data_IF_554589538404
#
_entry.id   IF_554589538404
#
_cell.length_a   1.000
_cell.length_b   1.000
_cell.length_c   1.000
_cell.angle_alpha   90.00
_cell.angle_beta   90.00
_cell.angle_gamma   90.00
#
_symmetry.space_group_name_H-M   'P 1'
#
loop_
_entity.id
_entity.type
_entity.pdbx_description
1 polymer ?
#
# COMPACT_ATOMS: atom_id res chain seq x y z
N UNK A 1 -12.10 2.79 1.07
CA UNK A 1 -12.14 1.26 0.57
C UNK A 1 -12.78 1.14 2.24
N UNK A 2 -14.47 0.59 2.78
CA UNK A 2 -14.52 0.27 4.02
C UNK A 2 -14.85 -1.01 4.20
N UNK A 3 -14.62 -1.86 3.08
CA UNK A 3 -14.01 -3.78 2.97
C UNK A 3 -12.96 -3.78 3.61
N UNK A 4 -13.06 -3.95 5.02
CA UNK A 4 -11.59 -4.58 5.43
C UNK A 4 -11.10 -6.00 5.56
N UNK A 5 -12.02 -7.11 4.95
CA UNK A 5 -12.00 -7.95 4.24
C UNK A 5 -11.48 -7.80 2.86
N UNK A 6 -11.71 -7.59 2.11
CA UNK A 6 -11.12 -7.40 0.62
C UNK A 6 -9.22 -6.63 0.64
N UNK A 7 -8.87 -5.57 1.63
CA UNK A 7 -7.89 -5.24 2.39
C UNK A 7 -7.54 -5.80 2.50
N UNK A 8 -7.94 -6.86 3.62
CA UNK A 8 -7.04 -8.24 4.00
C UNK A 8 -6.35 -9.03 3.74
N UNK A 9 -7.49 -9.38 2.71
CA UNK A 9 -6.82 -10.64 1.74
C UNK A 9 -5.67 -9.83 1.19
N UNK A 10 -5.77 -8.31 0.17
CA UNK A 10 -4.90 -8.17 -0.13
C UNK A 10 -3.76 -7.99 -0.15
N UNK A 11 -3.42 -7.46 1.08
CA UNK A 11 -2.59 -7.38 2.41
C UNK A 11 -1.46 -9.10 2.61
N UNK A 12 -2.24 -9.63 2.41
CA UNK A 12 -1.99 -10.98 3.28
C UNK A 12 -1.42 -11.58 1.68
N UNK A 13 -1.68 -11.48 0.53
CA UNK A 13 -1.41 -11.86 -0.93
C UNK A 13 -0.12 -11.38 -0.81
N UNK A 14 -0.50 -9.91 -0.86
CA UNK A 14 1.16 -8.56 -0.95
C UNK A 14 2.02 -9.32 -0.53
N UNK A 15 2.21 -9.75 1.36
CA UNK A 15 3.26 -10.08 1.97
C UNK A 15 3.44 -11.89 1.30
N UNK A 16 2.53 -12.35 1.25
CA UNK A 16 3.07 -13.79 0.88
C UNK A 16 3.81 -13.77 -0.34
N UNK A 17 3.58 -12.83 -1.44
CA UNK A 17 4.50 -12.76 -2.72
C UNK A 17 5.55 -12.09 -2.76
N UNK A 18 5.76 -10.89 -1.57
CA UNK A 18 7.00 -10.17 -1.04
C UNK A 18 7.75 -10.98 -0.48
N UNK A 19 7.20 -12.12 0.64
CA UNK A 19 8.40 -12.77 1.40
C UNK A 19 9.43 -13.52 1.28
N UNK A 20 9.25 -14.16 -0.37
CA UNK A 20 10.55 -14.68 -0.72
C UNK A 20 11.44 -13.77 -1.41
N UNK A 21 11.50 -12.81 -1.18
CA UNK A 21 12.45 -11.79 -1.80
C UNK A 21 13.19 -10.66 -0.38
N UNK A 22 12.46 -11.06 0.83
CA UNK A 22 12.70 -11.23 2.05
C UNK A 22 13.85 -11.73 2.96
N UNK A 23 14.59 -11.25 3.54
CA UNK A 23 15.22 -12.27 4.94
C UNK A 23 14.52 -12.77 5.60
N UNK A 24 14.59 -13.99 6.40
CA UNK A 24 13.92 -14.45 7.48
C UNK A 24 13.65 -13.49 8.30
N UNK A 25 14.61 -12.81 8.79
CA UNK A 25 14.65 -11.86 10.04
C UNK A 25 13.65 -10.68 9.62
N UNK A 26 13.52 -10.28 8.63
CA UNK A 26 12.56 -9.02 8.09
C UNK A 26 11.08 -9.38 8.37
N UNK A 27 10.68 -8.46 9.27
CA UNK A 27 8.97 -8.13 9.30
C UNK A 27 8.74 -7.60 8.72
N UNK A 28 7.49 -7.35 8.11
CA UNK A 28 6.73 -6.17 7.60
C UNK A 28 5.29 -5.62 8.10
N UNK A 29 5.11 -4.57 8.66
CA UNK A 29 4.42 -4.13 9.32
C UNK A 29 3.72 -3.26 8.00
N UNK A 30 2.33 -2.88 8.50
CA UNK A 30 1.12 -2.31 7.56
C UNK A 30 0.43 -1.11 8.14
N UNK A 31 0.60 0.26 7.81
CA UNK A 31 -0.39 0.96 7.94
C UNK A 31 -1.55 1.37 6.52
N UNK A 32 -3.21 0.61 7.30
CA UNK A 32 -3.47 1.14 6.13
C UNK A 32 -4.19 2.51 6.85
N UNK A 33 -4.04 3.18 5.44
CA UNK A 33 -5.46 4.61 5.54
C UNK A 33 -6.66 4.02 4.44
N UNK A 34 -7.61 3.97 4.96
CA UNK A 34 -8.87 3.28 4.00
C UNK A 34 -9.49 4.82 3.31
N UNK A 35 -10.28 4.52 2.45
CA UNK A 35 -11.19 5.70 2.31
C UNK A 35 -12.75 5.72 2.34
N UNK A 36 -13.70 6.31 2.52
CA UNK A 36 -14.91 5.74 2.41
C UNK A 36 -15.34 5.22 1.10
N UNK A 37 -14.64 5.84 0.08
CA UNK A 37 -14.83 5.19 -1.48
C UNK A 37 -14.14 3.90 -1.42
N UNK A 38 -13.80 3.34 -2.76
CA UNK A 38 -13.26 1.75 -2.97
C UNK A 38 -11.45 1.93 -2.90
N UNK A 39 -11.05 3.15 -2.62
CA UNK A 39 -9.51 2.91 -2.39
C UNK A 39 -8.87 2.97 -1.36
N UNK A 40 -7.77 2.86 -0.93
CA UNK A 40 -7.02 2.51 0.17
C UNK A 40 -5.29 3.11 0.07
N UNK A 41 -5.23 3.55 0.74
CA UNK A 41 -2.89 3.94 0.74
C UNK A 41 -2.98 3.23 1.50
N UNK A 42 -1.57 1.91 1.31
CA UNK A 42 -1.06 1.25 1.96
C UNK A 42 0.37 1.82 2.78
N UNK A 43 1.09 1.94 3.60
CA UNK A 43 2.53 2.44 4.32
C UNK A 43 2.63 0.67 4.94
N UNK A 44 3.73 0.26 3.95
CA UNK A 44 4.58 -0.62 4.39
C UNK A 44 5.94 -0.38 5.16
N UNK A 45 6.32 -1.05 6.18
CA UNK A 45 7.59 -1.11 7.01
C UNK A 45 8.30 -2.01 6.89
N UNK A 46 9.41 -2.30 6.42
CA UNK A 46 10.26 -3.52 6.06
C UNK A 46 11.42 -2.92 7.28
N UNK A 47 11.97 -3.99 7.97
CA UNK A 47 12.87 -4.58 9.09
C UNK A 47 13.41 -5.69 9.72
N UNK A 48 14.00 -5.68 10.37
CA UNK A 48 14.83 -6.94 11.30
C UNK A 48 13.72 -6.56 12.86
N UNK A 49 13.69 -5.28 13.19
CA UNK A 49 13.19 -5.30 14.46
C UNK A 49 11.47 -5.10 14.72
N UNK A 50 10.99 -5.18 12.85
CA UNK A 50 9.90 -4.78 12.81
C UNK A 50 8.48 -5.86 12.73
N UNK A 51 7.49 -5.60 13.61
CA UNK A 51 6.59 -7.26 13.76
C UNK A 51 5.87 -7.00 13.04
N UNK A 52 5.43 -8.41 12.00
CA UNK A 52 4.26 -8.59 11.41
C UNK A 52 2.83 -8.05 11.61
N UNK A 53 2.42 -7.08 11.62
CA UNK A 53 0.93 -6.52 12.38
C UNK A 53 0.44 -5.27 10.98
N UNK A 54 -0.97 -5.45 10.99
CA UNK A 54 -1.61 -4.34 10.23
C UNK A 54 -2.68 -3.35 11.50
N UNK A 55 -2.03 -2.41 11.31
CA UNK A 55 -3.04 -1.39 12.06
C UNK A 55 -3.88 -0.34 10.71
N UNK A 56 -5.37 -0.39 11.37
CA UNK A 56 -6.31 0.30 10.26
C UNK A 56 -6.31 1.48 10.85
N UNK A 57 -6.52 2.87 10.19
CA UNK A 57 -6.46 3.89 10.51
C UNK A 57 -8.15 4.10 10.24
N UNK A 58 -8.79 5.05 10.58
CA UNK A 58 -10.19 5.86 10.42
C UNK A 58 -10.55 6.10 9.03
N UNK A 59 -11.46 5.52 8.12
CA UNK A 59 -11.66 6.15 6.65
C UNK A 59 -11.49 7.46 6.70
N UNK A 60 -11.19 7.94 5.46
CA UNK A 60 -11.00 9.20 5.24
C UNK A 60 -11.79 9.58 3.94
N UNK A 61 -12.42 10.78 3.58
CA UNK A 61 -13.66 11.06 2.24
C UNK A 61 -12.90 10.65 1.04
N UNK A 62 -12.08 10.91 0.68
CA UNK A 62 -11.10 10.53 -0.20
C UNK A 62 -9.17 10.19 -0.28
N UNK A 63 -8.81 9.57 -1.03
CA UNK A 63 -7.56 9.09 -1.25
C UNK A 63 -6.52 10.67 -0.82
N UNK A 64 -6.56 12.11 -1.54
CA UNK A 64 -6.69 13.41 -1.38
C UNK A 64 -6.03 13.76 0.53
N UNK A 65 -7.51 13.12 1.09
CA UNK A 65 -7.46 13.68 2.78
C UNK A 65 -6.64 12.41 3.01
N UNK A 66 -6.60 10.78 3.06
CA UNK A 66 -5.49 10.11 3.17
C UNK A 66 -4.05 10.43 3.53
N UNK A 67 -3.86 11.48 2.26
CA UNK A 67 -2.73 11.62 1.68
C UNK A 67 -1.99 12.55 2.98
N UNK A 68 -3.26 13.37 3.54
CA UNK A 68 -2.67 14.36 4.20
C UNK A 68 -1.77 13.39 5.78
N UNK A 69 -2.65 12.57 5.90
CA UNK A 69 -2.18 11.88 7.13
C UNK A 69 -0.73 10.91 6.90
N UNK A 70 -0.35 11.06 5.92
CA UNK A 70 1.09 10.45 5.12
C UNK A 70 2.34 11.29 5.45
N UNK A 71 3.20 11.17 6.21
CA UNK A 71 3.97 12.25 5.99
C UNK A 71 4.74 12.05 4.76
N UNK A 72 4.26 13.80 4.56
CA UNK A 72 4.75 14.00 2.90
C UNK A 72 5.80 14.61 2.30
N UNK A 73 6.97 14.05 2.79
CA UNK A 73 8.41 14.66 2.71
C UNK A 73 8.80 14.38 0.97
N UNK A 74 7.83 12.75 0.60
CA UNK A 74 8.74 12.82 -0.50
C UNK A 74 7.07 12.10 -1.82
N UNK A 75 6.39 13.00 -1.23
CA UNK A 75 5.00 12.88 -2.28
C UNK A 75 4.64 14.44 -2.79
N UNK A 76 6.19 14.27 -3.79
CA UNK A 76 6.00 15.81 -4.55
C UNK A 76 5.43 17.27 -4.39
N UNK A 77 5.72 18.40 -3.74
CA UNK A 77 5.19 19.36 -3.57
C UNK A 77 3.99 19.62 -4.43
N UNK A 78 2.53 19.45 -4.24
CA UNK A 78 1.21 19.87 -4.46
C UNK A 78 0.77 18.24 -4.68
N UNK A 79 -0.38 17.33 -3.98
CA UNK A 79 -0.89 16.61 -4.02
C UNK A 79 -2.13 16.73 -4.44
N UNK A 80 -2.42 18.23 -4.28
CA UNK A 80 -3.90 19.02 -4.44
C UNK A 80 -3.78 19.32 -5.87
N UNK A 81 -5.05 18.08 -6.39
CA UNK A 81 -5.10 17.96 -7.65
C UNK A 81 -4.56 16.74 -8.91
N UNK A 82 -4.00 16.01 -7.99
CA UNK A 82 -3.38 14.66 -8.51
C UNK A 82 -4.72 13.89 -8.36
N UNK A 83 -5.12 13.16 -9.82
CA UNK A 83 -5.83 12.33 -9.83
C UNK A 83 -5.42 10.91 -9.88
N UNK A 84 -5.04 10.03 -8.42
CA UNK A 84 -4.96 9.00 -8.51
C UNK A 84 -6.04 8.04 -9.29
N UNK A 85 -4.97 7.28 -10.26
CA UNK A 85 -6.03 6.01 -11.14
C UNK A 85 -5.16 4.49 -10.96
N UNK A 86 -5.82 3.37 -10.65
CA UNK A 86 -5.06 2.14 -10.61
C UNK A 86 -4.25 2.26 -9.17
N UNK A 87 -3.03 1.64 -9.76
CA UNK A 87 -2.12 0.90 -8.51
C UNK A 87 -0.97 2.04 -8.60
N UNK A 88 -0.59 3.20 -7.60
CA UNK A 88 0.69 3.88 -7.85
C UNK A 88 1.91 3.51 -6.65
N UNK A 89 3.03 3.25 -6.51
CA UNK A 89 3.96 2.43 -5.90
C UNK A 89 5.37 3.52 -5.34
N UNK A 90 5.13 3.99 -4.60
CA UNK A 90 6.62 4.81 -3.91
C UNK A 90 7.20 3.97 -2.86
N UNK A 91 8.87 3.53 -3.21
CA UNK A 91 9.69 3.03 -2.66
C UNK A 91 11.04 4.23 -1.65
N UNK A 92 10.83 4.03 -0.54
CA UNK A 92 11.62 5.45 0.26
C UNK A 92 12.38 4.37 1.51
N UNK A 93 13.59 3.79 0.87
CA UNK A 93 14.34 3.07 2.01
C UNK A 93 13.62 1.61 2.30
N UNK A 94 13.28 1.38 3.56
CA UNK A 94 12.62 0.23 4.11
C UNK A 94 11.25 0.26 3.99
N UNK A 95 10.66 1.49 3.27
CA UNK A 95 9.47 1.60 3.51
C UNK A 95 8.73 1.48 1.56
N UNK A 96 7.43 1.15 1.90
CA UNK A 96 6.88 1.17 0.32
C UNK A 96 5.41 1.79 0.61
N UNK A 97 4.92 3.15 -0.04
CA UNK A 97 4.11 3.52 0.14
C UNK A 97 2.81 2.96 -1.46
N UNK A 98 1.68 2.35 -0.77
CA UNK A 98 1.19 2.15 -2.41
C UNK A 98 -0.22 2.38 -2.13
N UNK A 99 -0.32 2.96 -3.26
CA UNK A 99 -2.18 3.57 -3.29
C UNK A 99 -2.98 2.90 -4.16
N UNK A 100 -3.85 2.19 -3.87
CA UNK A 100 -5.12 1.92 -4.68
C UNK A 100 -6.15 3.04 -4.80
N UNK A 101 -6.09 3.01 -5.98
CA UNK A 101 -7.56 4.48 -6.67
C UNK A 101 -8.85 3.63 -6.34
N UNK A 102 -9.65 4.08 -6.46
CA UNK A 102 -11.52 3.24 -6.28
C UNK A 102 -12.06 3.70 -7.29
N UNK A 103 -11.04 3.63 -8.81
CA UNK A 103 -11.78 3.20 -9.86
C UNK A 103 -11.40 1.81 -10.51
N UNK A 104 -11.06 0.89 -9.91
CA UNK A 104 -9.86 -0.09 -10.07
C UNK A 104 -10.05 -1.71 -9.20
N UNK A 105 -11.13 -1.43 -8.50
CA UNK A 105 -12.03 -2.68 -7.56
C UNK A 105 -11.13 -3.92 -8.03
N UNK A 106 -11.22 -4.40 -9.28
CA UNK A 106 -10.72 -5.64 -9.96
C UNK A 106 -9.08 -5.68 -9.80
N UNK A 107 -8.50 -5.09 -9.14
CA UNK A 107 -7.05 -5.22 -9.00
C UNK A 107 -6.94 -5.41 -7.48
N UNK A 108 -8.36 -5.59 -6.48
CA UNK A 108 -7.81 -5.72 -5.44
C UNK A 108 -8.09 -7.08 -4.84
N UNK A 109 -7.01 -8.30 -5.89
CA UNK A 109 -7.41 -9.71 -5.60
C UNK A 109 -6.20 -10.32 -5.44
N UNK A 110 -5.20 -11.49 -5.59
CA UNK A 110 -3.92 -12.62 -5.25
C UNK A 110 -3.10 -11.77 -6.74
N UNK A 111 -3.67 -12.07 -7.92
CA UNK A 111 -3.22 -11.43 -9.32
C UNK A 111 -2.75 -9.64 -9.47
N UNK A 112 -3.27 -9.11 -8.52
CA UNK A 112 -3.17 -7.57 -8.55
C UNK A 112 -2.08 -7.85 -7.84
N UNK A 113 -2.08 -7.95 -6.14
CA UNK A 113 -1.44 -8.24 -5.58
C UNK A 113 0.35 -8.78 -5.85
N UNK A 114 0.00 -9.78 -6.54
CA UNK A 114 1.42 -10.36 -7.21
C UNK A 114 1.88 -9.13 -8.55
N UNK A 115 0.98 -8.83 -9.15
CA UNK A 115 1.59 -8.03 -9.89
C UNK A 115 2.01 -6.42 -9.48
N UNK A 116 1.44 -5.77 -8.53
CA UNK A 116 2.41 -5.12 -7.54
C UNK A 116 3.72 -4.96 -6.58
N UNK A 117 3.73 -6.30 -6.37
CA UNK A 117 4.75 -7.05 -5.69
C UNK A 117 5.87 -6.97 -7.29
N UNK A 118 5.85 -7.36 -8.13
CA UNK A 118 7.00 -7.82 -9.51
C UNK A 118 7.29 -5.87 -9.94
N UNK A 119 6.13 -5.69 -9.50
CA UNK A 119 6.44 -3.88 -10.11
C UNK A 119 7.99 -3.63 -9.04
N UNK A 120 8.11 -4.18 -8.22
CA UNK A 120 9.30 -3.51 -7.01
C UNK A 120 10.16 -4.31 -6.87
N UNK A 121 9.95 -6.00 -7.42
CA UNK A 121 10.98 -6.62 -6.80
C UNK A 121 11.92 -6.84 -8.34
N UNK A 122 11.32 -6.42 -9.75
CA UNK A 122 12.06 -7.18 -10.70
C UNK A 122 12.42 -5.59 -11.11
N UNK A 123 13.72 -5.69 -11.54
CA UNK A 123 14.72 -5.03 -12.02
C UNK A 123 14.22 -4.69 -13.71
N UNK A 124 14.29 -3.29 -13.87
CA UNK A 124 14.01 -2.55 -15.10
C UNK A 124 15.45 -3.90 -16.27
N UNK A 125 14.56 -4.20 -17.12
CA UNK A 125 15.47 -4.52 -18.18
C UNK A 125 16.53 -3.24 -19.06
#
# INVERSE_FOLDING_TARGET
MNDQTIIQIYINSFRKFLSPYLRPEIGVSCKVFPTEGQGAIFEFVLGPDVKNEDTYMKPEPTINAALKNINQHMIGENVEGVHFGGTNISLEGNRIILIKAENRIEEWNETGAQLDVNRITRRPK
#
